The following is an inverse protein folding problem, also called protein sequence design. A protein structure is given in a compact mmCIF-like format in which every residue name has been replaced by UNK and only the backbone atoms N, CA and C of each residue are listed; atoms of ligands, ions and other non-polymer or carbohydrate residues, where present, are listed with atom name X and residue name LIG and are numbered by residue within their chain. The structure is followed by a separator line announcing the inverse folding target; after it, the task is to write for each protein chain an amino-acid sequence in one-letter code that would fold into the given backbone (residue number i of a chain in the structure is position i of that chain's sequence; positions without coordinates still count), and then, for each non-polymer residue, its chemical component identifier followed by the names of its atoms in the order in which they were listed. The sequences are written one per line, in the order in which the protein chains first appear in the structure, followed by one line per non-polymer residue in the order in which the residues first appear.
data_IF_604497442916
#
_entry.id   IF_604497442916
#
_cell.length_a   1.000
_cell.length_b   1.000
_cell.length_c   1.000
_cell.angle_alpha   90.00
_cell.angle_beta   90.00
_cell.angle_gamma   90.00
#
_symmetry.space_group_name_H-M   'P 1'
#
loop_
_entity.id
_entity.type
_entity.pdbx_description
1 polymer ?
#
# COMPACT_ATOMS: atom_id res chain seq x y z
N UNK A 1 36.31 1.22 27.73
CA UNK A 1 37.00 1.71 26.44
C UNK A 1 36.44 1.23 25.32
N UNK A 2 36.30 -0.40 25.17
CA UNK A 2 35.42 -1.13 24.08
C UNK A 2 34.14 -0.68 24.00
N UNK A 3 33.29 -0.17 25.12
CA UNK A 3 31.47 -0.35 24.75
C UNK A 3 31.54 1.53 24.47
N UNK A 4 32.33 1.98 24.46
CA UNK A 4 32.56 3.37 23.67
C UNK A 4 32.97 3.19 22.43
N UNK A 5 33.86 2.66 21.99
CA UNK A 5 34.44 2.57 21.23
C UNK A 5 32.96 1.62 19.98
N UNK A 6 32.75 0.54 20.26
CA UNK A 6 31.40 0.16 19.84
C UNK A 6 30.37 0.70 19.91
N UNK A 7 29.71 1.62 20.43
CA UNK A 7 28.49 2.42 20.67
C UNK A 7 29.31 3.66 19.14
N UNK A 8 30.07 4.21 19.54
CA UNK A 8 31.01 5.17 17.98
C UNK A 8 30.38 4.23 16.76
N UNK A 9 30.99 3.17 16.50
CA UNK A 9 30.85 2.07 15.68
C UNK A 9 29.84 2.36 15.06
N UNK A 10 28.79 1.74 15.89
CA UNK A 10 27.21 1.74 15.63
C UNK A 10 26.45 2.71 14.98
N UNK A 11 26.86 3.89 15.15
CA UNK A 11 25.90 5.06 15.47
C UNK A 11 27.24 5.32 13.20
N UNK A 12 28.53 5.29 13.51
CA UNK A 12 29.16 5.49 11.98
C UNK A 12 28.74 4.52 10.73
N UNK A 13 28.51 2.99 11.50
CA UNK A 13 27.71 2.18 10.24
C UNK A 13 26.25 1.92 9.95
N UNK A 14 25.62 2.77 10.93
CA UNK A 14 24.61 2.96 10.97
C UNK A 14 24.34 4.06 9.78
N UNK A 15 24.96 5.04 10.05
CA UNK A 15 25.04 6.30 8.94
C UNK A 15 25.39 5.83 7.50
N UNK A 16 26.77 5.31 7.79
CA UNK A 16 27.28 4.84 6.41
C UNK A 16 26.28 3.90 5.40
N UNK A 17 25.35 2.50 6.34
CA UNK A 17 23.83 1.96 5.58
C UNK A 17 23.42 2.79 4.92
N UNK A 18 22.92 3.68 5.75
CA UNK A 18 21.76 4.76 5.68
C UNK A 18 22.32 5.24 3.91
N UNK A 19 23.63 5.56 3.65
CA UNK A 19 23.77 6.78 2.78
C UNK A 19 24.22 5.31 1.22
N UNK A 20 24.90 4.34 1.73
CA UNK A 20 25.38 3.53 1.00
C UNK A 20 24.75 2.72 0.17
N UNK A 21 23.33 2.46 0.78
CA UNK A 21 22.05 1.22 1.01
C UNK A 21 21.34 2.31 -0.25
N UNK A 22 21.13 1.00 -1.67
CA UNK A 22 20.18 1.28 -2.78
C UNK A 22 18.48 0.99 -2.17
N UNK A 23 18.43 0.44 -0.85
CA UNK A 23 17.35 -0.31 -1.20
C UNK A 23 15.77 -0.48 -0.85
N UNK A 24 15.77 1.05 -0.93
CA UNK A 24 14.65 1.69 -0.57
C UNK A 24 13.20 2.29 -1.24
N UNK A 25 13.30 3.13 -2.65
CA UNK A 25 12.55 3.59 -3.22
C UNK A 25 12.16 3.16 -4.65
N UNK A 26 10.86 2.24 -4.68
CA UNK A 26 10.42 2.49 -6.12
C UNK A 26 10.20 4.18 -6.19
N UNK A 27 9.79 4.38 -7.49
CA UNK A 27 9.15 5.71 -8.04
C UNK A 27 7.85 5.74 -8.11
N UNK A 28 7.74 6.64 -7.31
CA UNK A 28 6.04 7.14 -7.29
C UNK A 28 5.34 7.76 -8.21
N UNK A 29 4.42 7.07 -8.28
CA UNK A 29 3.20 7.15 -9.46
C UNK A 29 2.13 7.94 -9.00
N UNK A 30 1.73 8.42 -7.96
CA UNK A 30 0.44 8.59 -7.23
C UNK A 30 0.99 10.41 -6.90
N UNK A 31 -0.17 11.03 -6.51
CA UNK A 31 -0.29 12.12 -5.98
C UNK A 31 0.37 12.33 -4.16
N UNK A 32 0.62 11.07 -3.97
CA UNK A 32 0.67 10.67 -2.09
C UNK A 32 2.29 10.82 -2.08
N UNK A 33 3.28 11.73 -2.55
CA UNK A 33 4.44 12.54 -2.82
C UNK A 33 4.57 13.00 -1.66
N UNK A 34 4.12 13.96 -1.10
CA UNK A 34 3.72 13.99 0.54
C UNK A 34 3.90 13.20 1.94
N UNK A 35 3.47 11.84 1.44
CA UNK A 35 4.00 10.81 2.30
C UNK A 35 5.70 10.40 2.45
N UNK A 36 6.34 10.40 1.20
CA UNK A 36 7.53 10.28 1.04
C UNK A 36 8.19 11.71 1.78
N UNK A 37 8.35 12.33 1.54
CA UNK A 37 8.65 13.88 2.45
C UNK A 37 8.50 13.92 3.59
N UNK A 38 7.17 13.56 4.42
CA UNK A 38 7.57 13.23 5.34
C UNK A 38 8.12 12.29 5.94
N UNK A 39 8.17 11.38 5.64
CA UNK A 39 9.14 9.79 5.92
C UNK A 39 10.49 10.48 5.72
N UNK A 40 10.97 11.17 5.08
CA UNK A 40 12.55 11.31 4.78
C UNK A 40 12.60 12.27 5.90
N UNK A 41 11.67 13.43 6.10
CA UNK A 41 12.07 14.30 7.11
C UNK A 41 11.73 13.57 8.71
N UNK A 42 11.38 12.98 8.87
CA UNK A 42 11.08 12.02 10.03
C UNK A 42 12.17 10.76 10.26
N UNK A 43 13.12 10.53 8.91
CA UNK A 43 14.48 10.16 9.15
C UNK A 43 15.67 11.17 9.73
N UNK A 44 15.46 12.11 8.91
CA UNK A 44 16.48 13.07 9.47
C UNK A 44 16.64 12.99 10.63
N UNK A 45 15.02 14.05 11.02
CA UNK A 45 15.43 14.13 12.74
C UNK A 45 15.19 12.94 13.83
N UNK A 46 15.17 11.56 13.16
CA UNK A 46 15.27 10.64 14.09
C UNK A 46 16.50 10.41 14.01
N UNK A 47 17.31 10.12 12.95
CA UNK A 47 19.12 9.83 12.88
C UNK A 47 19.56 10.92 13.06
N UNK A 48 19.30 12.31 13.63
CA UNK A 48 20.03 12.88 13.96
C UNK A 48 19.69 12.92 15.91
N UNK A 49 18.87 12.43 16.03
CA UNK A 49 18.31 12.31 17.78
C UNK A 49 19.40 11.30 18.15
N UNK A 50 19.01 10.08 17.11
CA UNK A 50 19.62 8.75 17.13
C UNK A 50 21.47 8.72 17.51
N UNK A 51 22.02 9.88 16.70
CA UNK A 51 23.44 9.79 16.36
C UNK A 51 23.39 10.68 18.07
N UNK A 52 23.01 11.70 17.96
CA UNK A 52 23.14 12.67 19.42
C UNK A 52 23.22 11.39 20.74
N UNK A 53 22.27 10.96 21.04
CA UNK A 53 21.88 10.25 22.18
C UNK A 53 23.02 9.70 22.14
N UNK A 54 23.44 8.41 21.56
CA UNK A 54 24.44 7.13 21.10
C UNK A 54 25.59 7.81 21.37
N UNK A 55 26.47 9.20 20.83
CA UNK A 55 27.57 9.50 21.07
C UNK A 55 27.64 10.06 22.13
N UNK A 56 26.32 10.75 22.78
CA UNK A 56 26.52 11.40 24.29
C UNK A 56 26.38 10.41 25.69
N UNK A 57 25.78 8.70 25.09
CA UNK A 57 26.28 7.86 25.61
C UNK A 57 27.62 7.33 25.69
N UNK A 58 28.28 7.33 24.52
CA UNK A 58 29.83 7.02 24.33
C UNK A 58 30.88 7.93 25.10
N UNK A 59 30.41 9.06 25.38
CA UNK A 59 30.89 10.17 25.95
C UNK A 59 31.21 10.51 27.46
N UNK A 60 29.26 9.47 27.74
CA UNK A 60 29.47 8.98 29.30
C UNK A 60 30.15 8.09 29.87
N UNK A 61 29.86 7.15 28.93
CA UNK A 61 30.72 5.94 29.61
C UNK A 61 32.52 5.96 29.24
N UNK A 62 32.58 7.06 28.00
CA UNK A 62 34.20 7.15 27.84
C UNK A 62 34.78 8.13 29.55
N UNK A 63 34.22 9.09 29.29
CA UNK A 63 34.60 10.30 30.48
C UNK A 63 34.43 10.05 32.09
N UNK A 64 33.23 9.09 32.26
CA UNK A 64 32.70 8.63 33.69
C UNK A 64 33.31 7.50 34.02
N UNK A 65 34.29 6.95 33.23
CA UNK A 65 34.76 5.70 33.54
C UNK A 65 35.24 5.22 35.39
N UNK A 66 35.38 4.00 35.62
CA UNK A 66 36.41 4.21 37.27
C UNK A 66 37.45 4.46 37.19
N UNK A 67 38.16 5.46 37.87
CA UNK A 67 39.49 5.69 38.20
C UNK A 67 39.46 5.66 39.66
N UNK A 68 40.92 4.91 39.93
CA UNK A 68 41.34 4.88 41.43
C UNK A 68 41.16 6.33 41.80
N UNK A 69 40.81 6.35 43.07
CA UNK A 69 40.52 7.98 44.21
C UNK A 69 39.79 8.49 43.44
N UNK A 70 38.85 8.45 42.35
CA UNK A 70 37.62 9.01 42.34
C UNK A 70 36.45 8.68 42.87
N UNK A 71 35.82 9.15 43.40
CA UNK A 71 33.96 9.07 44.09
C UNK A 71 33.13 9.80 43.00
N UNK A 72 32.44 8.77 42.76
CA UNK A 72 30.86 9.45 41.66
C UNK A 72 30.50 10.50 42.89
N UNK A 73 29.71 11.64 42.22
CA UNK A 73 28.83 12.57 42.83
C UNK A 73 27.62 11.97 43.28
N UNK A 74 26.34 11.87 44.59
CA UNK A 74 25.24 11.59 44.44
C UNK A 74 24.63 12.17 44.18
N UNK A 75 23.66 12.24 43.07
CA UNK A 75 22.50 13.37 42.75
C UNK A 75 21.85 12.75 42.21
N UNK A 76 20.84 12.17 42.98
CA UNK A 76 19.37 11.30 42.52
C UNK A 76 18.59 11.77 41.82
N UNK A 77 18.56 13.17 41.42
CA UNK A 77 17.63 13.80 41.11
C UNK A 77 17.96 15.11 40.52
N UNK A 78 17.15 15.79 39.38
CA UNK A 78 17.75 16.78 38.61
C UNK A 78 16.18 17.90 38.10
N UNK A 79 15.31 18.13 38.70
CA UNK A 79 14.39 18.68 38.70
C UNK A 79 14.11 19.49 37.13
N UNK A 80 15.30 20.05 36.92
CA UNK A 80 15.63 21.11 36.19
C UNK A 80 15.98 20.49 34.51
N UNK A 81 17.06 19.07 35.23
CA UNK A 81 17.46 18.70 33.90
C UNK A 81 15.77 17.89 33.32
N UNK A 82 15.07 17.35 34.10
CA UNK A 82 14.01 16.57 34.18
C UNK A 82 13.12 17.07 32.97
N UNK A 83 12.61 18.21 33.88
CA UNK A 83 11.72 19.08 32.99
C UNK A 83 12.10 20.00 31.32
N UNK A 84 13.63 19.80 31.30
CA UNK A 84 13.49 20.00 30.02
C UNK A 84 13.55 19.12 29.07
N UNK A 85 14.17 17.98 29.87
CA UNK A 85 13.71 16.76 29.01
C UNK A 85 12.79 16.31 28.45
N UNK A 86 11.81 16.82 29.39
CA UNK A 86 9.90 16.27 28.72
C UNK A 86 9.80 17.25 27.83
N UNK A 87 9.90 18.90 28.28
CA UNK A 87 9.80 19.60 27.30
C UNK A 87 10.32 19.98 25.84
N UNK A 88 11.62 19.48 25.63
CA UNK A 88 11.96 19.02 24.22
C UNK A 88 11.45 18.20 23.80
N UNK A 89 11.72 16.97 24.54
CA UNK A 89 11.25 15.96 23.87
C UNK A 89 9.50 15.84 23.70
N UNK A 90 8.43 16.82 24.23
CA UNK A 90 7.16 16.81 23.98
C UNK A 90 7.14 17.74 22.68
N UNK A 91 8.18 18.96 22.61
CA UNK A 91 7.65 19.64 21.20
C UNK A 91 8.37 19.10 20.20
N UNK A 92 9.35 18.21 20.24
CA UNK A 92 10.39 17.34 19.15
C UNK A 92 8.98 16.37 18.77
N UNK A 93 8.31 15.37 19.64
CA UNK A 93 7.18 14.78 19.20
C UNK A 93 6.14 15.33 18.44
N UNK A 94 5.49 16.57 19.32
CA UNK A 94 4.42 17.14 18.39
C UNK A 94 4.87 17.75 17.03
N UNK A 95 6.16 18.01 16.72
CA UNK A 95 6.34 18.87 15.71
C UNK A 95 6.89 17.84 14.74
N UNK A 96 7.11 16.47 15.10
CA UNK A 96 6.83 15.74 14.05
C UNK A 96 5.10 14.96 13.70
N UNK A 97 4.29 14.70 14.75
CA UNK A 97 3.13 14.25 14.82
C UNK A 97 2.45 15.23 13.46
N UNK A 98 2.33 16.95 13.60
CA UNK A 98 1.46 17.65 13.34
C UNK A 98 1.86 17.57 11.68
N UNK A 99 2.45 17.21 11.12
CA UNK A 99 2.70 16.52 9.65
C UNK A 99 2.04 15.20 9.43
N UNK A 100 2.17 14.73 10.06
CA UNK A 100 1.74 13.47 9.63
C UNK A 100 0.24 13.40 9.75
N UNK A 101 -0.49 14.19 10.83
CA UNK A 101 -2.04 14.22 10.88
C UNK A 101 -2.45 15.02 9.64
N UNK A 102 -1.59 16.02 9.13
CA UNK A 102 -2.10 16.96 8.22
C UNK A 102 -2.01 16.29 6.79
N UNK A 103 -1.45 15.10 6.41
CA UNK A 103 -1.16 14.20 5.45
C UNK A 103 -2.16 13.31 5.83
N UNK A 104 -2.44 12.65 6.90
CA UNK A 104 -3.46 11.63 7.55
C UNK A 104 -5.18 12.29 6.71
N UNK A 105 -4.98 13.51 7.59
CA UNK A 105 -6.23 14.62 6.88
C UNK A 105 -6.94 14.09 5.84
N UNK A 106 -5.74 14.70 4.70
CA UNK A 106 -5.84 14.75 3.10
C UNK A 106 -6.24 13.33 2.85
N UNK A 107 -5.60 11.80 3.30
CA UNK A 107 -5.74 10.92 2.63
C UNK A 107 -7.43 10.37 3.21
N UNK A 108 -7.72 11.26 4.59
CA UNK A 108 -9.21 10.29 4.33
C UNK A 108 -10.29 11.23 3.76
N UNK A 109 -10.06 12.47 3.20
CA UNK A 109 -10.66 13.16 2.75
C UNK A 109 -10.69 12.89 0.79
N UNK A 110 -11.58 12.52 0.98
CA UNK A 110 -11.39 12.28 -0.60
C UNK A 110 -11.95 13.41 -1.59
N UNK A 111 -11.56 13.63 -2.69
CA UNK A 111 -11.82 14.63 -3.50
C UNK A 111 -13.43 14.13 -4.17
N UNK A 112 -14.06 15.16 -4.25
CA UNK A 112 -15.89 15.04 -5.12
C UNK A 112 -15.54 14.25 -6.36
N UNK A 113 -14.81 14.76 -7.13
CA UNK A 113 -14.91 14.06 -8.61
C UNK A 113 -14.09 12.54 -8.67
N UNK A 114 -13.67 11.97 -7.69
CA UNK A 114 -13.04 11.12 -7.64
C UNK A 114 -14.52 9.74 -7.84
N UNK A 115 -13.67 9.15 -8.97
CA UNK A 115 -14.41 7.59 -9.43
C UNK A 115 -14.36 6.77 -8.79
N UNK A 116 -15.50 6.21 -8.05
CA UNK A 116 -15.75 4.65 -7.42
C UNK A 116 -15.24 3.77 -8.07
N UNK A 117 -14.02 3.22 -7.67
CA UNK A 117 -13.87 1.89 -7.97
C UNK A 117 -14.01 0.86 -6.91
N UNK A 118 -14.14 -0.17 -6.95
CA UNK A 118 -14.63 -1.58 -6.08
C UNK A 118 -13.33 -2.38 -6.46
N UNK A 119 -12.76 -2.96 -5.50
CA UNK A 119 -12.03 -4.03 -5.11
C UNK A 119 -12.30 -5.16 -4.37
N UNK A 120 -12.08 -6.25 -4.81
CA UNK A 120 -13.23 -7.56 -4.10
C UNK A 120 -12.10 -8.87 -4.06
N UNK A 121 -11.14 -8.81 -2.43
CA UNK A 121 -10.55 -9.64 -2.36
C UNK A 121 -10.85 -11.41 -2.07
N UNK A 122 -10.69 -12.23 -2.26
CA UNK A 122 -10.70 -13.53 -2.20
C UNK A 122 -9.82 -14.54 -2.19
N UNK A 123 -9.70 -15.65 -1.81
CA UNK A 123 -8.58 -16.58 -1.86
C UNK A 123 -8.59 -17.05 -3.24
N UNK A 124 -7.43 -17.04 -4.20
CA UNK A 124 -6.66 -15.71 -4.32
C UNK A 124 -6.24 -14.85 -5.23
N UNK A 125 -7.31 -14.35 -5.02
CA UNK A 125 -7.77 -13.51 -6.46
C UNK A 125 -8.35 -11.93 -6.36
N UNK A 126 -8.12 -11.06 -7.07
CA UNK A 126 -8.50 -9.76 -6.97
C UNK A 126 -9.41 -10.31 -8.17
N UNK A 127 -11.10 -9.16 -7.68
CA UNK A 127 -11.69 -8.80 -8.91
C UNK A 127 -12.24 -7.35 -8.49
N UNK A 128 -12.45 -6.63 -9.71
CA UNK A 128 -12.75 -5.18 -9.81
C UNK A 128 -14.49 -4.58 -10.23
N UNK A 129 -14.77 -3.86 -9.90
CA UNK A 129 -16.08 -3.12 -10.73
C UNK A 129 -15.28 -2.05 -10.59
N UNK A 130 -15.92 -0.95 -11.76
CA UNK A 130 -15.91 -0.11 -12.07
C UNK A 130 -17.41 0.47 -11.99
N UNK A 131 -17.71 2.06 -12.27
CA UNK A 131 -19.24 2.33 -12.53
C UNK A 131 -19.15 2.07 -14.49
N UNK A 132 -20.43 1.76 -14.16
CA UNK A 132 -20.70 2.32 -16.00
C UNK A 132 -20.71 3.82 -16.74
N UNK A 133 -21.82 4.07 -17.48
CA UNK A 133 -22.12 5.06 -18.49
C UNK A 133 -22.51 6.32 -17.33
N UNK A 134 -23.36 5.22 -16.18
CA UNK A 134 -24.13 6.61 -15.27
C UNK A 134 -23.04 7.06 -14.24
N UNK A 135 -21.62 6.36 -14.40
CA UNK A 135 -20.40 7.24 -13.54
C UNK A 135 -20.98 5.91 -11.69
N UNK A 136 -21.54 5.82 -11.33
CA UNK A 136 -22.18 5.03 -10.67
C UNK A 136 -22.07 3.81 -10.11
N UNK A 137 -21.77 3.36 -8.95
CA UNK A 137 -21.67 1.72 -8.81
C UNK A 137 -23.24 1.36 -8.36
N UNK A 138 -23.60 0.32 -8.79
CA UNK A 138 -24.69 -0.25 -8.03
C UNK A 138 -24.41 -0.91 -6.55
N UNK A 139 -25.78 -1.20 -5.88
CA UNK A 139 -25.43 -1.54 -4.42
C UNK A 139 -24.75 -3.00 -4.52
N UNK A 140 -23.97 -3.64 -4.04
CA UNK A 140 -23.91 -5.32 -3.37
C UNK A 140 -23.98 -5.31 -2.04
N UNK A 141 -24.51 -6.44 -1.99
CA UNK A 141 -24.37 -7.40 -0.76
C UNK A 141 -23.83 -8.84 -0.87
N UNK A 142 -23.15 -9.27 0.64
CA UNK A 142 -22.50 -10.29 0.25
C UNK A 142 -23.38 -11.51 0.74
N UNK A 143 -24.06 -11.49 0.93
CA UNK A 143 -25.77 -12.46 0.79
C UNK A 143 -26.16 -12.52 -0.38
N UNK A 144 -25.50 -12.04 -1.59
CA UNK A 144 -26.07 -12.17 -2.66
C UNK A 144 -25.05 -13.10 -3.47
N UNK A 145 -24.07 -12.94 -2.95
CA UNK A 145 -22.31 -13.68 -3.45
C UNK A 145 -23.05 -14.95 -3.79
N UNK A 146 -23.00 -15.35 -5.00
CA UNK A 146 -23.14 -16.67 -5.93
C UNK A 146 -21.95 -16.84 -6.94
N UNK A 147 -21.97 -18.40 -7.34
CA UNK A 147 -21.37 -18.76 -8.39
C UNK A 147 -21.24 -17.97 -9.92
N UNK A 148 -22.69 -17.51 -9.97
CA UNK A 148 -23.17 -16.82 -11.54
C UNK A 148 -22.75 -14.75 -11.05
N UNK A 149 -22.91 -14.60 -9.87
CA UNK A 149 -22.78 -13.29 -9.28
C UNK A 149 -21.83 -13.29 -8.33
N UNK A 150 -20.32 -13.24 -8.49
CA UNK A 150 -19.31 -13.37 -7.20
C UNK A 150 -18.83 -11.82 -6.62
N UNK A 151 -19.50 -11.21 -6.97
CA UNK A 151 -19.54 -10.02 -6.35
C UNK A 151 -20.87 -9.52 -5.14
N UNK A 152 -22.07 -10.18 -5.74
CA UNK A 152 -22.98 -9.74 -5.00
C UNK A 152 -23.88 -8.78 -5.60
N UNK A 153 -23.55 -8.57 -6.21
CA UNK A 153 -24.24 -7.34 -6.98
C UNK A 153 -25.93 -7.07 -7.03
N UNK A 154 -26.47 -6.43 -6.48
CA UNK A 154 -28.10 -6.39 -6.40
C UNK A 154 -28.38 -6.35 -7.93
N UNK A 155 -29.38 -7.79 -8.15
CA UNK A 155 -29.83 -7.26 -9.58
C UNK A 155 -30.69 -6.65 -10.30
N UNK A 156 -31.66 -6.09 -8.88
CA UNK A 156 -32.69 -4.94 -8.84
C UNK A 156 -32.05 -3.55 -8.73
N UNK A 157 -30.71 -3.47 -8.36
CA UNK A 157 -30.14 -1.80 -8.30
C UNK A 157 -30.46 -1.83 -9.93
N UNK A 158 -30.44 -0.34 -10.78
CA UNK A 158 -30.02 0.00 -11.61
C UNK A 158 -28.95 0.62 -11.81
N UNK A 159 -28.93 1.10 -11.21
CA UNK A 159 -27.24 1.51 -11.39
C UNK A 159 -26.19 0.47 -11.50
N UNK A 160 -26.52 -0.85 -10.87
CA UNK A 160 -25.57 -1.72 -11.21
C UNK A 160 -25.75 -2.55 -12.30
N UNK A 161 -26.69 -1.70 -13.42
CA UNK A 161 -26.77 -3.19 -14.52
C UNK A 161 -25.84 -2.57 -15.12
N UNK A 162 -25.32 -2.02 -15.38
CA UNK A 162 -24.05 -1.00 -16.33
C UNK A 162 -22.65 -1.04 -15.94
N UNK A 163 -22.84 -1.48 -14.76
CA UNK A 163 -21.33 -1.60 -13.75
C UNK A 163 -20.63 -2.46 -14.96
N UNK A 164 -19.09 -2.16 -15.18
CA UNK A 164 -18.03 -3.35 -15.59
C UNK A 164 -17.40 -4.12 -14.46
N UNK A 165 -17.96 -5.66 -14.85
CA UNK A 165 -16.83 -6.45 -14.11
C UNK A 165 -15.49 -6.98 -14.76
N UNK A 166 -14.68 -6.87 -13.94
CA UNK A 166 -13.33 -7.12 -14.49
C UNK A 166 -12.93 -8.44 -13.34
N UNK A 167 -13.01 -9.78 -13.82
CA UNK A 167 -12.53 -10.84 -13.41
C UNK A 167 -10.95 -11.30 -13.70
N UNK A 168 -10.26 -10.64 -13.36
CA UNK A 168 -8.56 -10.22 -14.58
C UNK A 168 -7.94 -9.75 -13.08
N UNK A 169 -6.96 -10.10 -13.20
CA UNK A 169 -5.79 -9.79 -12.56
C UNK A 169 -5.58 -8.39 -12.88
N UNK A 170 -5.78 -7.45 -13.26
CA UNK A 170 -5.74 -6.66 -14.40
C UNK A 170 -6.55 -5.22 -14.76
N UNK A 171 -6.42 -4.38 -13.44
CA UNK A 171 -7.29 -3.08 -13.39
C UNK A 171 -6.30 -1.87 -14.17
N UNK A 172 -7.20 -1.36 -14.97
CA UNK A 172 -7.02 -0.09 -15.83
C UNK A 172 -7.50 0.90 -15.10
N UNK A 173 -6.74 1.83 -15.15
CA UNK A 173 -7.41 3.70 -14.35
C UNK A 173 -6.77 4.24 -15.24
N UNK A 174 -7.25 5.79 -15.50
CA UNK A 174 -7.05 7.13 -16.32
C UNK A 174 -5.93 7.84 -15.59
N UNK A 175 -4.94 7.99 -16.73
CA UNK A 175 -3.97 8.91 -16.25
C UNK A 175 -4.26 10.62 -15.42
N UNK A 176 -3.96 11.18 -14.38
CA UNK A 176 -4.21 12.63 -14.20
C UNK A 176 -5.90 12.37 -13.41
N UNK A 177 -6.85 11.04 -13.29
CA UNK A 177 -8.07 11.44 -12.52
C UNK A 177 -8.05 11.10 -11.37
N UNK A 178 -8.45 11.29 -9.68
CA UNK A 178 -9.16 10.85 -8.79
C UNK A 178 -9.63 9.44 -8.97
N UNK A 179 -9.20 8.59 -8.58
CA UNK A 179 -10.00 7.20 -7.80
C UNK A 179 -9.71 7.07 -6.40
N UNK A 180 -11.16 6.71 -6.30
CA UNK A 180 -11.95 6.40 -4.55
C UNK A 180 -11.82 4.17 -4.94
N UNK A 181 -11.10 3.70 -4.17
CA UNK A 181 -10.59 2.26 -3.92
C UNK A 181 -11.89 2.26 -3.15
N UNK A 182 -12.84 1.45 -3.01
CA UNK A 182 -13.61 0.79 -2.53
C UNK A 182 -13.60 -0.90 -2.08
N UNK A 183 -12.81 -1.33 -0.61
CA UNK A 183 -12.14 -2.54 -0.84
C UNK A 183 -12.96 -3.05 -0.21
N UNK A 184 -13.24 -4.40 -0.33
CA UNK A 184 -14.41 -5.48 0.12
C UNK A 184 -13.71 -6.50 -0.15
N UNK A 185 -13.29 -7.30 1.12
CA UNK A 185 -13.20 -8.90 0.96
C UNK A 185 -14.61 -9.96 1.46
N UNK A 186 -14.19 -10.99 1.02
CA UNK A 186 -15.66 -12.27 0.86
C UNK A 186 -15.19 -13.11 2.15
N UNK A 187 -14.34 -12.87 2.00
CA UNK A 187 -13.61 -14.42 2.89
C UNK A 187 -12.63 -14.18 4.20
N UNK A 188 -11.69 -13.81 4.13
CA UNK A 188 -10.51 -13.31 5.20
C UNK A 188 -9.69 -12.26 5.08
N UNK A 189 -9.09 -11.62 6.08
CA UNK A 189 -8.38 -10.34 5.67
C UNK A 189 -7.44 -10.23 4.51
N UNK A 190 -7.52 -9.18 3.63
CA UNK A 190 -6.80 -9.40 2.72
C UNK A 190 -6.11 -7.45 3.08
N UNK A 191 -5.22 -7.15 1.99
CA UNK A 191 -4.88 -5.91 2.12
C UNK A 191 -4.21 -5.38 0.54
N UNK A 192 -4.79 -4.55 0.43
CA UNK A 192 -4.47 -4.22 -1.61
C UNK A 192 -3.77 -3.32 -1.12
N UNK A 193 -2.15 -3.35 -1.50
CA UNK A 193 -1.57 -2.44 -1.83
C UNK A 193 -0.80 -2.44 -3.55
N UNK A 194 0.14 -1.17 -3.41
CA UNK A 194 0.37 -0.68 -4.79
C UNK A 194 1.79 0.14 -4.38
N UNK A 195 3.07 0.00 -4.23
CA UNK A 195 3.86 0.02 -3.74
C UNK A 195 3.89 1.65 -4.42
N UNK A 196 4.15 1.84 -5.53
CA UNK A 196 4.40 2.68 -6.27
C UNK A 196 2.88 4.28 -6.03
N UNK A 197 2.25 3.78 -5.72
CA UNK A 197 1.09 4.49 -5.22
C UNK A 197 1.26 5.46 -3.86
N UNK A 198 2.06 4.52 -3.06
CA UNK A 198 2.21 4.53 -1.74
C UNK A 198 0.68 4.75 -0.51
N UNK A 199 -0.05 3.78 -1.35
CA UNK A 199 -1.31 3.33 -1.25
C UNK A 199 -1.65 2.43 -0.60
N UNK A 200 -2.07 1.60 0.81
CA UNK A 200 -2.02 0.21 1.61
C UNK A 200 -3.71 0.57 2.07
N UNK A 201 -4.62 -0.06 2.01
CA UNK A 201 -5.70 -0.77 3.08
C UNK A 201 -5.82 -1.75 3.08
N UNK A 202 -6.23 -2.57 4.30
CA UNK A 202 -6.36 -3.84 4.56
C UNK A 202 -8.20 -3.74 4.34
N UNK A 203 -8.54 -5.05 3.63
CA UNK A 203 -9.51 -5.35 3.07
C UNK A 203 -10.20 -6.40 4.23
N UNK A 204 -11.55 -5.95 5.25
CA UNK A 204 -11.87 -6.33 6.78
C UNK A 204 -13.39 -7.31 6.15
N UNK A 205 -13.09 -8.78 6.09
CA UNK A 205 -14.30 -9.27 5.97
C UNK A 205 -16.30 -8.52 6.82
N UNK A 206 -16.87 -8.46 6.16
CA UNK A 206 -18.00 -7.62 6.26
C UNK A 206 -18.22 -5.94 6.65
N UNK A 207 -17.05 -5.15 6.14
CA UNK A 207 -17.14 -4.04 5.94
C UNK A 207 -16.21 -3.73 4.82
N UNK A 208 -16.90 -2.32 4.55
CA UNK A 208 -16.35 -1.56 3.66
C UNK A 208 -15.04 -0.61 4.02
N UNK A 209 -13.51 -0.83 3.63
CA UNK A 209 -12.83 -0.15 3.49
C UNK A 209 -12.80 0.82 2.82
N UNK A 210 -11.92 1.97 2.25
CA UNK A 210 -11.07 2.87 1.57
C UNK A 210 -10.09 3.64 1.51
N UNK A 211 -9.42 4.38 0.10
CA UNK A 211 -8.61 5.44 0.02
C UNK A 211 -8.91 5.69 -0.94
N UNK A 212 -7.99 6.51 -1.73
CA UNK A 212 -7.96 7.57 -2.61
C UNK A 212 -6.75 7.83 -3.36
N UNK A 213 -6.55 8.05 -4.56
CA UNK A 213 -5.31 9.09 -4.83
C UNK A 213 -5.55 9.04 -6.73
N UNK A 214 -4.61 9.73 -7.22
CA UNK A 214 -4.20 10.20 -8.19
C UNK A 214 -3.53 9.58 -8.72
N UNK A 215 -3.17 8.88 -10.42
CA UNK A 215 -2.21 8.30 -10.90
C UNK A 215 -1.76 9.38 -11.51
N UNK A 216 -0.52 9.26 -11.46
CA UNK A 216 0.61 10.68 -12.19
C UNK A 216 1.37 10.24 -13.35
N UNK A 217 1.34 8.67 -13.33
CA UNK A 217 2.71 8.27 -14.38
C UNK A 217 1.35 7.39 -14.82
N UNK A 218 1.68 7.10 -16.42
CA UNK A 218 1.24 5.92 -17.15
C UNK A 218 2.21 4.53 -16.54
N UNK A 219 1.90 3.13 -16.95
CA UNK A 219 2.60 2.28 -16.99
C UNK A 219 2.16 0.98 -15.90
N UNK A 220 2.40 0.22 -15.86
CA UNK A 220 2.39 -0.96 -15.09
C UNK A 220 2.80 -0.73 -13.72
N UNK A 221 1.76 -0.94 -12.43
CA UNK A 221 2.39 -1.18 -11.26
C UNK A 221 1.39 -2.82 -10.51
N UNK A 222 2.68 -3.08 -9.83
CA UNK A 222 2.44 -4.26 -9.39
C UNK A 222 1.25 -3.86 -8.20
N UNK A 223 0.39 -4.88 -7.95
CA UNK A 223 -0.57 -5.10 -6.92
C UNK A 223 -0.67 -6.46 -5.64
N UNK A 224 0.01 -6.04 -4.98
CA UNK A 224 0.66 -6.99 -3.55
C UNK A 224 -0.72 -7.42 -2.61
N UNK A 225 -0.79 -8.94 -2.36
CA UNK A 225 -1.77 -8.16 -1.04
C UNK A 225 -0.67 -8.27 0.34
N UNK A 226 -1.07 -7.41 0.74
CA UNK A 226 0.11 -7.01 1.93
C UNK A 226 -0.09 -7.41 3.59
N UNK A 227 -1.29 -8.53 3.48
CA UNK A 227 -2.18 -9.01 4.45
C UNK A 227 -2.27 -10.64 4.80
N UNK A 228 -1.89 -11.32 5.35
CA UNK A 228 -1.44 -12.89 5.41
C UNK A 228 -3.10 -13.90 5.44
N UNK A 229 -2.75 -13.70 4.20
CA UNK A 229 -4.48 -14.26 3.89
C UNK A 229 -4.44 -16.06 3.62
N UNK A 230 -3.72 -16.95 3.89
CA UNK A 230 -3.66 -18.22 3.90
C UNK A 230 -2.24 -18.72 3.21
N UNK A 231 -2.55 -20.27 2.32
CA UNK A 231 -0.97 -20.70 1.91
C UNK A 231 -0.82 -19.92 0.79
N UNK A 232 -1.66 -19.58 -0.21
CA UNK A 232 -1.53 -18.63 -1.42
C UNK A 232 -1.10 -17.70 -1.26
N UNK A 233 -1.15 -17.10 -0.12
CA UNK A 233 -1.02 -15.22 0.55
C UNK A 233 0.57 -14.73 -1.24
N UNK A 234 1.92 -15.73 -0.95
CA UNK A 234 2.59 -15.02 -1.78
C UNK A 234 2.30 -15.25 -3.17
N UNK A 235 0.73 -15.92 -3.87
CA UNK A 235 0.97 -16.00 -5.02
C UNK A 235 -0.47 -14.56 -5.40
N UNK A 236 -0.85 -14.02 -4.46
CA UNK A 236 -1.96 -13.34 -4.85
C UNK A 236 -1.56 -11.66 -5.47
N UNK A 237 -1.43 -12.03 -6.54
CA UNK A 237 -1.01 -11.01 -7.36
C UNK A 237 -2.14 -10.15 -7.95
N UNK A 238 -1.89 -8.82 -8.41
CA UNK A 238 -2.64 -8.34 -9.42
C UNK A 238 -1.67 -6.80 -10.73
N UNK A 239 -1.94 -6.36 -11.44
CA UNK A 239 -1.60 -5.07 -11.91
C UNK A 239 -2.34 -3.90 -12.23
N UNK A 240 -1.85 -2.68 -11.84
CA UNK A 240 -2.75 -1.55 -12.20
C UNK A 240 -2.47 -0.99 -13.47
N UNK A 241 -3.04 -1.59 -14.33
CA UNK A 241 -2.22 -0.42 -15.60
C UNK A 241 -2.67 1.37 -15.74
N UNK A 242 -1.72 1.78 -15.92
CA UNK A 242 -2.61 3.18 -15.58
C UNK A 242 -2.15 3.85 -17.10
N UNK A 243 -3.16 4.46 -17.95
CA UNK A 243 -3.56 4.15 -19.25
C UNK A 243 -3.67 5.91 -19.55
N UNK A 244 -3.78 6.52 -20.84
CA UNK A 244 -3.87 7.65 -21.33
C UNK A 244 -5.45 7.51 -21.13
N UNK A 245 -6.62 8.87 -21.34
CA UNK A 245 -7.72 8.42 -20.95
C UNK A 245 -8.11 7.96 -22.78
N UNK A 246 -7.79 7.31 -23.61
CA UNK A 246 -8.15 7.52 -24.99
C UNK A 246 -8.02 5.74 -24.84
N UNK A 247 -6.80 5.09 -24.22
CA UNK A 247 -6.51 3.58 -24.71
C UNK A 247 -7.28 3.41 -22.86
N UNK A 248 -7.77 4.00 -21.67
CA UNK A 248 -8.37 3.74 -21.13
C UNK A 248 -10.36 3.34 -21.13
N UNK A 249 -10.63 4.27 -21.81
CA UNK A 249 -11.90 4.62 -22.79
C UNK A 249 -11.96 3.02 -23.56
N UNK A 250 -10.78 2.73 -24.62
CA UNK A 250 -11.09 1.83 -25.14
C UNK A 250 -11.05 0.39 -24.59
N UNK A 251 -10.20 0.18 -23.62
CA UNK A 251 -10.21 -0.49 -23.20
C UNK A 251 -11.52 -0.91 -21.93
N UNK A 252 -11.86 -0.21 -21.57
CA UNK A 252 -12.87 -0.16 -21.07
C UNK A 252 -14.42 -0.54 -21.67
N UNK A 253 -14.94 0.10 -22.69
CA UNK A 253 -15.41 -0.17 -24.22
C UNK A 253 -15.56 -1.74 -24.43
N UNK A 254 -14.52 -2.36 -24.19
CA UNK A 254 -13.88 -3.60 -24.52
C UNK A 254 -14.62 -4.61 -23.51
N UNK A 255 -14.90 -4.22 -22.28
CA UNK A 255 -15.39 -5.43 -21.05
C UNK A 255 -17.01 -5.49 -20.71
N UNK A 256 -16.96 -6.14 -20.12
CA UNK A 256 -18.71 -6.42 -20.25
C UNK A 256 -19.17 -6.30 -18.82
N UNK A 257 -20.83 -5.53 -18.93
CA UNK A 257 -21.00 -4.90 -17.72
C UNK A 257 -21.88 -6.03 -17.30
N UNK A 258 -22.34 -5.85 -16.08
CA UNK A 258 -23.08 -6.92 -15.33
C UNK A 258 -23.96 -7.48 -15.51
N UNK A 259 -25.42 -6.59 -16.57
CA UNK A 259 -26.27 -7.03 -17.22
C UNK A 259 -25.99 -8.07 -18.09
N UNK A 260 -24.73 -7.80 -19.15
CA UNK A 260 -24.39 -8.84 -20.47
C UNK A 260 -23.98 -9.94 -19.54
N UNK A 261 -22.87 -9.91 -18.54
CA UNK A 261 -22.73 -11.24 -17.56
C UNK A 261 -24.10 -12.45 -17.48
N UNK A 262 -24.77 -11.44 -16.22
CA UNK A 262 -26.54 -12.00 -15.84
C UNK A 262 -27.23 -12.37 -16.87
N UNK A 263 -27.23 -12.41 -18.51
CA UNK A 263 -28.16 -12.77 -18.86
C UNK A 263 -27.84 -13.91 -19.25
N UNK A 264 -29.08 -14.78 -19.72
CA UNK A 264 -29.07 -15.68 -20.06
C UNK A 264 -28.64 -16.57 -21.17
N UNK A 265 -27.12 -17.29 -20.90
CA UNK A 265 -26.59 -17.79 -22.27
C UNK A 265 -27.74 -18.14 -22.93
N UNK A 266 -28.23 -17.79 -24.41
CA UNK A 266 -28.88 -18.17 -25.19
C UNK A 266 -27.99 -19.42 -25.78
N UNK A 267 -28.40 -20.32 -25.46
CA UNK A 267 -27.65 -21.56 -25.78
C UNK A 267 -28.09 -22.02 -27.56
N UNK A 268 -27.36 -21.13 -28.01
CA UNK A 268 -27.25 -21.00 -29.28
C UNK A 268 -25.83 -21.93 -30.23
N UNK A 269 -26.07 -23.28 -30.46
CA UNK A 269 -25.31 -23.99 -31.33
C UNK A 269 -23.60 -24.13 -31.14
N UNK A 270 -23.30 -24.93 -30.76
CA UNK A 270 -22.18 -26.01 -30.40
C UNK A 270 -20.80 -25.23 -31.46
N UNK A 271 -20.35 -24.17 -30.66
CA UNK A 271 -19.02 -23.85 -31.82
C UNK A 271 -18.07 -23.98 -30.92
N UNK A 272 -17.15 -24.52 -31.00
CA UNK A 272 -15.56 -25.01 -30.05
C UNK A 272 -15.26 -23.43 -29.14
N UNK A 273 -15.44 -23.63 -28.45
CA UNK A 273 -14.66 -22.90 -27.70
C UNK A 273 -13.14 -22.53 -27.75
N UNK A 274 -12.43 -21.59 -28.02
CA UNK A 274 -11.10 -21.74 -27.62
C UNK A 274 -10.44 -22.66 -26.33
N UNK A 275 -10.07 -23.78 -26.05
CA UNK A 275 -8.99 -24.05 -25.19
C UNK A 275 -8.20 -22.72 -25.17
N UNK A 276 -8.09 -22.29 -24.07
CA UNK A 276 -7.02 -21.57 -23.21
C UNK A 276 -6.49 -22.40 -22.98
N UNK A 277 -5.50 -22.92 -23.03
CA UNK A 277 -4.46 -23.55 -21.85
C UNK A 277 -4.00 -22.62 -21.33
N UNK A 278 -4.06 -23.11 -20.20
CA UNK A 278 -3.31 -22.74 -18.33
C UNK A 278 -1.82 -23.14 -18.98
N UNK A 279 -1.10 -22.29 -19.43
CA UNK A 279 0.48 -22.15 -20.39
C UNK A 279 1.21 -21.50 -18.99
N UNK A 280 0.84 -20.26 -18.52
CA UNK A 280 1.53 -19.45 -18.79
C UNK A 280 2.48 -18.85 -17.17
N UNK A 281 2.11 -19.97 -16.09
CA UNK A 281 2.51 -20.22 -14.93
C UNK A 281 3.36 -20.88 -14.75
N UNK A 282 3.86 -21.75 -15.87
CA UNK A 282 5.57 -22.50 -15.71
C UNK A 282 6.41 -21.68 -16.69
N UNK A 283 6.58 -21.55 -17.61
CA UNK A 283 7.38 -20.46 -18.18
C UNK A 283 8.25 -19.51 -17.64
N UNK A 284 7.54 -18.89 -16.87
CA UNK A 284 7.92 -17.41 -16.01
C UNK A 284 9.47 -17.95 -14.87
N UNK A 285 8.97 -19.24 -14.48
CA UNK A 285 9.82 -20.32 -13.16
C UNK A 285 11.02 -20.60 -13.75
N UNK A 286 10.73 -20.84 -15.10
CA UNK A 286 12.14 -21.61 -16.12
C UNK A 286 13.24 -20.40 -16.35
N UNK A 287 12.78 -18.97 -16.67
CA UNK A 287 13.84 -17.95 -17.00
C UNK A 287 14.69 -17.16 -16.23
N UNK A 288 14.30 -17.56 -14.84
CA UNK A 288 14.70 -16.96 -13.31
C UNK A 288 15.75 -17.76 -12.66
N UNK A 289 16.23 -19.21 -13.52
CA UNK A 289 17.07 -20.10 -12.86
C UNK A 289 18.07 -19.91 -13.74
N UNK A 290 18.14 -19.20 -14.81
CA UNK A 290 18.96 -19.11 -16.16
C UNK A 290 20.48 -17.28 -15.75
N UNK A 291 19.74 -16.49 -14.63
CA UNK A 291 20.18 -15.75 -14.57
C UNK A 291 20.78 -15.48 -13.13
N UNK A 292 20.86 -15.85 -12.22
CA UNK A 292 21.37 -16.83 -11.11
C UNK A 292 22.88 -17.05 -11.23
N UNK A 293 23.31 -17.50 -12.19
CA UNK A 293 24.41 -18.12 -12.12
C UNK A 293 25.57 -17.37 -13.29
N UNK A 294 25.90 -16.34 -13.26
CA UNK A 294 26.95 -15.64 -14.08
C UNK A 294 27.37 -14.17 -12.89
#
# INVERSE_FOLDING_TARGET
MAIALVLVLIVVGSVLFHFLSPWWWTPIASNWDYIDHTIVITFWITGVVFAAVVLFMAYCVFRFRHREGNRAAYEPESKRLEWWLTVVTAAGVTALLVPGLFVWSRFVNVPSEATDVEVVGQQWQWSFRLPGKDGKLGTSDTRDVTPENPLGVIASDPNGQDDVVVEAADLHLPVGKPVKMLLRSIDVLHDFYVPEFRAKMDMIPGSVTYFWFTPTKTGTFQVLCAELCGQGHPLMHGVVMVDTEQDYLAWLGEQQTFAQLSAPQQTGSAGQAPEKTIASGLEIAAELETVGSR
#
